data_IF_831048287601
#
_entry.id   IF_831048287601
#
_cell.length_a   1.000
_cell.length_b   1.000
_cell.length_c   1.000
_cell.angle_alpha   90.00
_cell.angle_beta   90.00
_cell.angle_gamma   90.00
#
_symmetry.space_group_name_H-M   'P 1'
#
loop_
_entity.id
_entity.type
_entity.pdbx_description
1 polymer ?
#
# COMPACT_ATOMS: atom_id res chain seq x y z
N UNK A 1 11.95 22.69 -9.71
CA UNK A 1 11.17 22.20 -8.45
C UNK A 1 11.89 21.04 -7.83
N UNK A 2 12.15 21.23 -5.94
CA UNK A 2 12.55 19.58 -5.30
C UNK A 2 11.34 18.66 -5.36
N UNK A 3 11.95 17.38 -5.11
CA UNK A 3 11.24 16.53 -4.35
C UNK A 3 10.62 16.52 -3.43
N UNK A 4 9.66 16.43 -2.47
CA UNK A 4 9.06 16.56 -1.17
C UNK A 4 8.13 15.83 -0.58
N UNK A 5 8.28 15.75 0.43
CA UNK A 5 7.40 14.26 1.12
C UNK A 5 7.18 14.50 2.70
N UNK A 6 6.35 14.31 2.79
CA UNK A 6 5.51 14.60 4.36
C UNK A 6 4.63 13.62 4.78
N UNK A 7 4.79 13.17 6.20
CA UNK A 7 3.99 12.24 6.39
C UNK A 7 3.15 11.85 7.93
N UNK A 8 2.24 12.14 8.23
CA UNK A 8 1.73 12.09 9.35
C UNK A 8 0.90 10.59 9.77
N UNK A 9 0.95 10.06 11.20
CA UNK A 9 0.38 8.71 11.30
C UNK A 9 0.46 8.45 12.76
N UNK A 10 -0.10 7.54 13.33
CA UNK A 10 -0.36 7.01 14.76
C UNK A 10 -0.75 5.85 14.45
N UNK A 11 -0.48 5.52 16.34
CA UNK A 11 -1.57 4.04 16.44
C UNK A 11 -1.99 4.41 18.10
N UNK A 12 -2.60 3.65 18.50
CA UNK A 12 -3.63 3.73 19.48
C UNK A 12 -4.07 1.96 20.05
N UNK A 13 -3.53 2.05 21.14
CA UNK A 13 -4.11 0.35 21.46
C UNK A 13 -4.86 0.52 23.21
N UNK A 14 -6.24 -0.36 22.74
CA UNK A 14 -6.66 -0.36 23.98
C UNK A 14 -7.28 -2.04 24.35
N UNK A 15 -6.72 -2.36 25.18
CA UNK A 15 -7.38 -3.83 25.56
C UNK A 15 -6.29 -4.74 24.27
N UNK A 16 -7.33 -5.15 23.49
CA UNK A 16 -6.65 -6.65 22.75
C UNK A 16 -7.05 -5.28 21.42
N UNK A 17 -7.35 -4.34 20.98
CA UNK A 17 -7.28 -3.86 19.89
C UNK A 17 -6.30 -2.86 19.72
N UNK A 18 -5.57 -2.95 18.60
CA UNK A 18 -4.71 -1.89 18.17
C UNK A 18 -5.45 -1.10 16.91
N UNK A 19 -5.42 -0.43 16.78
CA UNK A 19 -5.68 0.83 15.51
C UNK A 19 -4.72 1.59 15.10
N UNK A 20 -4.39 1.49 13.77
CA UNK A 20 -3.37 2.45 13.43
C UNK A 20 -4.19 3.45 12.39
N UNK A 21 -3.56 4.49 12.01
CA UNK A 21 -3.53 5.53 11.01
C UNK A 21 -2.49 6.21 10.50
N UNK A 22 -2.06 6.48 8.78
CA UNK A 22 -1.18 7.13 8.34
C UNK A 22 -1.90 7.72 7.13
N UNK A 23 -1.36 9.33 6.79
CA UNK A 23 -1.04 9.52 5.92
C UNK A 23 0.25 10.33 4.55
N UNK A 24 0.50 9.86 3.52
CA UNK A 24 1.56 10.94 2.65
C UNK A 24 1.34 11.23 2.10
N UNK A 25 2.30 12.42 2.02
CA UNK A 25 1.82 13.43 0.46
C UNK A 25 3.58 13.15 -0.42
N UNK A 26 3.65 13.22 -1.40
CA UNK A 26 4.63 13.11 -1.97
C UNK A 26 4.20 14.54 -3.60
N UNK A 27 5.45 15.33 -3.54
CA UNK A 27 5.50 16.17 -4.71
C UNK A 27 6.75 15.93 -5.15
N UNK A 28 6.15 15.48 -6.60
CA UNK A 28 7.68 15.08 -7.80
C UNK A 28 7.60 15.87 -8.49
N UNK A 29 9.39 16.06 -9.11
CA UNK A 29 8.98 17.26 -10.16
C UNK A 29 9.74 16.60 -11.74
N UNK A 30 8.34 16.44 -12.53
CA UNK A 30 9.04 15.24 -14.23
C UNK A 30 9.66 16.55 -14.85
N UNK A 31 10.46 17.13 -14.64
CA UNK A 31 11.04 17.96 -15.47
C UNK A 31 10.07 18.84 -16.46
N UNK A 32 9.63 18.82 -17.46
CA UNK A 32 9.11 20.04 -18.52
C UNK A 32 7.49 19.53 -18.21
N UNK A 33 7.42 18.02 -17.94
CA UNK A 33 6.01 17.85 -17.71
C UNK A 33 5.63 18.45 -16.49
N UNK A 34 5.75 19.25 -15.48
CA UNK A 34 5.77 19.70 -14.50
C UNK A 34 5.26 18.70 -12.96
N UNK A 35 4.59 19.40 -12.26
CA UNK A 35 4.88 18.35 -10.83
C UNK A 35 3.59 17.46 -10.20
N UNK A 36 3.81 16.32 -10.34
CA UNK A 36 3.09 15.03 -9.59
C UNK A 36 2.86 15.32 -8.36
N UNK A 37 1.84 15.03 -8.04
CA UNK A 37 1.47 14.82 -6.11
C UNK A 37 0.70 13.41 -6.37
N UNK A 38 1.49 12.85 -5.20
CA UNK A 38 1.20 12.14 -4.89
C UNK A 38 0.38 11.93 -2.91
N UNK A 39 -1.03 11.86 -3.31
CA UNK A 39 -1.53 11.51 -1.93
C UNK A 39 -2.28 9.88 -0.99
N UNK A 40 -0.97 9.48 -0.01
CA UNK A 40 -1.52 7.70 0.20
C UNK A 40 -2.12 7.82 1.67
N UNK A 41 -2.97 6.96 2.11
CA UNK A 41 -3.45 7.25 3.42
C UNK A 41 -3.93 4.84 4.10
N UNK A 42 -3.63 5.21 5.15
CA UNK A 42 -4.12 3.37 5.26
C UNK A 42 -4.51 3.52 6.85
N UNK A 43 -5.53 3.03 6.75
CA UNK A 43 -5.91 2.60 8.17
C UNK A 43 -5.58 1.20 8.48
N UNK A 44 -5.42 0.41 9.89
CA UNK A 44 -5.69 -0.55 9.96
C UNK A 44 -5.76 -0.90 11.71
N UNK A 45 -6.70 -2.11 11.96
CA UNK A 45 -7.00 -2.91 13.16
C UNK A 45 -6.36 -3.95 12.95
N UNK A 46 -5.91 -4.44 14.22
CA UNK A 46 -5.66 -5.74 14.69
C UNK A 46 -6.30 -5.52 16.06
N UNK A 47 -6.89 -6.85 15.95
CA UNK A 47 -7.58 -7.71 16.99
C UNK A 47 -6.70 -9.14 17.69
N UNK A 48 -6.41 -9.11 18.76
CA UNK A 48 -5.34 -10.08 19.44
C UNK A 48 -6.19 -10.65 21.14
N UNK A 49 -7.25 -11.14 20.82
CA UNK A 49 -8.08 -11.79 21.89
C UNK A 49 -6.69 -12.58 22.75
N UNK A 50 -7.20 -12.79 23.98
CA UNK A 50 -6.01 -13.46 24.79
C UNK A 50 -6.00 -15.28 24.25
N UNK A 51 -6.64 -15.74 23.36
CA UNK A 51 -6.57 -17.09 22.62
C UNK A 51 -5.45 -16.97 22.06
N UNK A 52 -5.30 -18.58 20.78
CA UNK A 52 -4.26 -18.38 20.21
C UNK A 52 -3.84 -17.84 18.55
N UNK A 53 -5.32 -16.66 18.86
CA UNK A 53 -5.28 -16.20 17.28
C UNK A 53 -5.27 -14.85 17.28
N UNK A 54 -4.61 -14.20 16.09
CA UNK A 54 -4.60 -12.50 16.52
C UNK A 54 -5.40 -12.32 14.83
N UNK A 55 -5.72 -11.08 14.67
CA UNK A 55 -6.31 -11.27 13.59
C UNK A 55 -6.40 -9.39 13.13
N UNK A 56 -5.98 -9.41 11.61
CA UNK A 56 -5.72 -8.49 11.06
C UNK A 56 -6.70 -7.71 10.02
N UNK A 57 -6.88 -6.35 9.94
CA UNK A 57 -7.65 -6.12 8.77
C UNK A 57 -6.94 -4.82 8.50
N UNK A 58 -6.93 -4.10 7.40
CA UNK A 58 -6.53 -2.64 6.52
C UNK A 58 -6.88 -2.58 5.43
N UNK A 59 -6.93 -1.25 4.83
CA UNK A 59 -6.82 -1.15 3.75
C UNK A 59 -5.44 0.20 3.82
N UNK A 60 -5.63 0.73 1.98
CA UNK A 60 -4.58 1.63 2.38
C UNK A 60 -5.01 2.10 0.49
N UNK A 61 -5.01 3.09 0.48
CA UNK A 61 -5.00 3.72 -1.08
C UNK A 61 -3.86 4.94 -1.30
N UNK A 62 -3.29 4.60 -2.48
CA UNK A 62 -2.58 5.34 -2.85
C UNK A 62 -3.29 6.21 -4.18
N UNK A 63 -3.28 7.87 -4.38
CA UNK A 63 -4.13 8.74 -5.29
C UNK A 63 -2.74 9.49 -5.88
N UNK A 64 -2.64 8.93 -7.10
CA UNK A 64 -2.14 10.14 -8.17
C UNK A 64 -2.64 11.66 -8.50
N UNK A 65 -1.77 12.62 -8.81
CA UNK A 65 -2.28 13.25 -9.92
C UNK A 65 -1.16 13.66 -10.62
N UNK A 66 -1.02 14.13 -12.12
CA UNK A 66 0.06 14.58 -12.51
C UNK A 66 0.96 14.29 -12.58
N UNK A 67 1.15 12.13 -12.50
CA UNK A 67 1.78 11.30 -13.07
C UNK A 67 1.95 10.94 -14.52
N UNK A 68 3.41 11.20 -14.63
CA UNK A 68 4.11 10.13 -15.76
C UNK A 68 4.38 9.06 -15.93
N UNK A 69 3.89 7.84 -17.05
CA UNK A 69 4.26 6.59 -16.88
C UNK A 69 5.72 6.49 -16.71
N UNK A 70 5.60 5.14 -16.66
CA UNK A 70 7.32 5.16 -16.50
C UNK A 70 7.29 3.98 -18.56
N UNK A 71 8.70 3.41 -18.81
CA UNK A 71 8.20 3.44 -20.43
C UNK A 71 7.23 1.92 -20.11
N UNK A 72 6.87 1.28 -19.67
CA UNK A 72 5.94 0.27 -19.38
C UNK A 72 4.59 0.53 -19.51
N UNK A 73 4.13 2.11 -19.53
CA UNK A 73 2.94 2.23 -19.26
C UNK A 73 2.32 2.23 -17.33
N UNK A 74 3.17 2.10 -16.97
CA UNK A 74 3.04 1.90 -15.05
C UNK A 74 3.46 3.36 -14.67
N UNK A 75 2.71 3.79 -13.47
CA UNK A 75 2.89 4.34 -12.40
C UNK A 75 4.06 4.35 -11.63
N UNK A 76 5.43 5.12 -11.72
CA UNK A 76 6.33 4.43 -10.97
C UNK A 76 6.14 5.22 -9.40
N UNK A 77 6.77 4.35 -8.89
CA UNK A 77 6.63 4.60 -7.11
C UNK A 77 7.34 5.60 -6.70
N UNK A 78 6.82 6.34 -5.91
CA UNK A 78 6.76 7.98 -5.65
C UNK A 78 8.44 7.82 -4.66
N UNK A 79 9.21 8.50 -5.15
CA UNK A 79 10.89 8.96 -4.73
C UNK A 79 11.86 8.17 -5.39
N UNK A 80 11.20 7.01 -6.16
CA UNK A 80 12.26 5.92 -6.65
C UNK A 80 12.40 5.51 -8.41
N UNK A 81 10.97 5.99 -8.74
CA UNK A 81 10.86 5.24 -10.28
C UNK A 81 10.67 6.31 -11.23
N UNK A 82 11.95 5.88 -12.47
CA UNK A 82 11.50 6.29 -13.61
C UNK A 82 10.56 6.86 -14.02
N UNK A 83 10.22 8.34 -14.90
CA UNK A 83 9.08 8.73 -15.14
C UNK A 83 9.82 8.83 -16.50
N UNK A 84 8.87 8.62 -17.87
CA UNK A 84 9.04 8.61 -19.09
C UNK A 84 8.52 10.12 -19.41
N UNK A 85 9.62 10.74 -20.62
CA UNK A 85 8.99 12.41 -20.32
C UNK A 85 7.97 12.88 -21.58
N UNK A 86 7.69 11.62 -22.49
CA UNK A 86 6.94 11.17 -23.01
C UNK A 86 5.45 10.64 -22.90
N UNK A 87 5.57 10.39 -22.26
CA UNK A 87 4.24 9.34 -22.03
C UNK A 87 2.68 10.01 -21.18
N UNK A 88 2.99 10.92 -21.59
CA UNK A 88 1.67 11.88 -20.89
C UNK A 88 1.38 11.96 -19.63
N UNK A 89 0.60 12.83 -18.94
CA UNK A 89 0.06 12.53 -17.65
C UNK A 89 -0.97 12.32 -17.01
N UNK A 90 -1.16 11.55 -16.06
CA UNK A 90 -2.25 10.21 -15.97
C UNK A 90 -2.25 10.94 -14.21
N UNK A 91 -3.69 10.46 -13.89
CA UNK A 91 -4.35 10.56 -12.99
C UNK A 91 -5.02 9.11 -12.33
N UNK A 92 -5.05 8.57 -11.31
CA UNK A 92 -6.07 7.79 -10.98
C UNK A 92 -5.53 7.22 -9.08
N UNK A 93 -6.12 6.07 -8.88
CA UNK A 93 -5.59 5.43 -7.37
C UNK A 93 -5.47 3.99 -7.27
N UNK A 94 -4.76 3.73 -6.79
CA UNK A 94 -4.54 2.36 -6.12
C UNK A 94 -5.17 2.14 -4.64
N UNK A 95 -6.17 1.31 -4.60
CA UNK A 95 -6.39 0.70 -3.63
C UNK A 95 -6.48 -0.67 -2.83
N UNK A 96 -5.87 -0.94 -1.79
CA UNK A 96 -6.13 -2.17 -1.46
C UNK A 96 -6.51 -3.02 -0.07
N UNK A 97 -7.94 -3.45 -0.14
CA UNK A 97 -8.08 -4.25 1.26
C UNK A 97 -7.17 -5.31 1.74
N UNK A 98 -6.43 -5.49 2.63
CA UNK A 98 -5.53 -6.86 2.90
C UNK A 98 -6.32 -6.80 4.54
N UNK A 99 -6.03 -8.55 4.67
CA UNK A 99 -6.08 -8.59 5.97
C UNK A 99 -4.96 -10.21 6.29
N UNK A 100 -5.34 -10.71 7.49
CA UNK A 100 -4.55 -11.39 8.23
C UNK A 100 -5.01 -12.45 9.32
N UNK A 101 -4.60 -13.79 9.56
CA UNK A 101 -4.79 -14.61 10.65
C UNK A 101 -3.65 -15.17 10.90
N UNK A 102 -3.78 -14.93 12.22
CA UNK A 102 -2.03 -15.89 12.82
C UNK A 102 -2.85 -16.72 13.95
N UNK A 103 -2.39 -18.19 13.68
CA UNK A 103 -2.45 -19.19 14.72
C UNK A 103 -0.95 -19.18 15.34
N UNK A 104 -1.18 -19.20 17.23
CA UNK A 104 0.18 -19.07 18.06
C UNK A 104 0.12 -20.90 18.66
N UNK A 105 1.26 -21.55 17.72
CA UNK A 105 1.78 -22.60 17.99
C UNK A 105 2.14 -22.57 19.66
N UNK A 106 3.00 -21.31 20.03
CA UNK A 106 3.92 -21.10 21.13
C UNK A 106 4.03 -19.34 21.07
N UNK A 107 4.51 -19.27 22.18
CA UNK A 107 5.14 -17.59 22.18
C UNK A 107 6.39 -17.16 21.30
N UNK A 108 6.86 -18.31 19.97
CA UNK A 108 8.09 -18.46 19.24
C UNK A 108 7.41 -18.71 17.69
N UNK A 109 6.37 -19.77 18.15
CA UNK A 109 6.28 -20.13 16.52
C UNK A 109 4.93 -20.15 16.19
N UNK A 110 4.26 -19.30 14.81
CA UNK A 110 3.05 -19.39 14.44
C UNK A 110 2.95 -19.11 13.15
N UNK A 111 1.71 -19.79 12.69
CA UNK A 111 1.52 -20.25 11.36
C UNK A 111 0.32 -19.17 10.45
N UNK A 112 0.24 -18.77 9.99
CA UNK A 112 -0.47 -17.60 9.19
C UNK A 112 -1.23 -17.66 7.63
N UNK A 113 -2.16 -16.77 7.47
CA UNK A 113 -2.71 -17.34 6.49
C UNK A 113 -3.05 -15.50 6.23
N UNK A 114 -2.65 -14.69 4.99
CA UNK A 114 -2.65 -13.66 4.89
C UNK A 114 -3.15 -13.24 3.38
N UNK A 115 -3.92 -12.52 3.15
CA UNK A 115 -4.17 -11.72 1.39
C UNK A 115 -4.41 -10.59 1.35
N UNK A 116 -4.63 -9.85 0.23
CA UNK A 116 -5.05 -8.90 0.03
C UNK A 116 -5.86 -8.77 -1.36
N UNK A 117 -6.29 -7.75 -1.36
CA UNK A 117 -7.91 -7.25 -2.59
C UNK A 117 -7.09 -6.31 -2.90
N UNK A 118 -6.14 -6.26 -4.08
CA UNK A 118 -6.15 -4.39 -4.96
C UNK A 118 -7.14 -4.24 -5.79
N UNK A 119 -7.61 -2.74 -6.22
CA UNK A 119 -7.85 -2.58 -7.40
C UNK A 119 -7.42 -0.80 -7.91
N UNK A 120 -6.93 -1.15 -8.62
CA UNK A 120 -6.74 0.01 -9.77
C UNK A 120 -8.00 0.83 -10.58
N UNK A 121 -7.64 2.64 -10.04
CA UNK A 121 -8.80 3.26 -10.59
C UNK A 121 -8.14 4.40 -11.51
N UNK A 122 -9.23 5.13 -12.56
CA UNK A 122 -8.45 5.88 -13.38
C UNK A 122 -7.51 5.68 -14.53
N UNK A 123 -6.39 6.55 -14.45
CA UNK A 123 -4.93 5.69 -15.32
C UNK A 123 -3.78 4.91 -14.38
N UNK A 124 -4.10 4.68 -13.22
CA UNK A 124 -3.37 3.89 -12.75
C UNK A 124 -3.30 2.54 -13.15
N UNK A 125 -1.78 2.20 -13.36
CA UNK A 125 -0.84 1.03 -13.74
C UNK A 125 -0.09 0.26 -12.96
N UNK A 126 -0.16 -0.74 -12.92
CA UNK A 126 1.09 -1.26 -12.35
C UNK A 126 1.38 -2.42 -13.17
N UNK A 127 2.75 -2.80 -13.31
CA UNK A 127 2.79 -3.93 -13.51
C UNK A 127 2.46 -5.08 -13.16
N UNK A 128 2.46 -5.66 -12.22
CA UNK A 128 2.14 -6.77 -11.47
C UNK A 128 0.91 -7.23 -11.70
N UNK A 129 -0.14 -6.18 -12.39
CA UNK A 129 -1.20 -7.07 -12.55
C UNK A 129 -1.67 -7.55 -13.97
N UNK A 130 -0.81 -6.96 -14.89
CA UNK A 130 -0.41 -7.67 -16.47
C UNK A 130 -1.95 -7.37 -16.85
N UNK A 131 -1.83 -5.69 -16.83
CA UNK A 131 -3.11 -5.03 -17.73
C UNK A 131 -4.35 -5.31 -16.90
N UNK A 132 -4.56 -5.93 -15.79
CA UNK A 132 -5.82 -6.45 -15.02
C UNK A 132 -5.98 -5.18 -14.22
N UNK A 133 -7.32 -4.53 -14.39
CA UNK A 133 -7.74 -3.46 -12.68
C UNK A 133 -7.97 -3.97 -11.14
N UNK A 134 -7.90 -5.23 -11.02
CA UNK A 134 -7.70 -5.39 -9.97
C UNK A 134 -6.82 -7.08 -10.01
N UNK A 135 -6.23 -7.51 -8.55
CA UNK A 135 -5.09 -8.43 -8.33
C UNK A 135 -6.14 -8.92 -6.85
N UNK A 136 -6.18 -10.36 -6.71
CA UNK A 136 -6.13 -11.40 -5.08
C UNK A 136 -4.57 -12.20 -5.21
N UNK A 137 -3.81 -11.41 -3.80
CA UNK A 137 -2.92 -12.29 -3.66
C UNK A 137 -2.86 -13.01 -2.26
N UNK A 138 -2.71 -14.18 -1.72
CA UNK A 138 -2.99 -14.84 -0.87
C UNK A 138 -1.75 -15.74 -0.75
N UNK A 139 -1.26 -15.82 1.15
CA UNK A 139 0.00 -16.47 1.07
C UNK A 139 -0.48 -17.18 2.66
N UNK A 140 0.32 -18.24 2.70
CA UNK A 140 0.57 -18.82 3.79
C UNK A 140 1.72 -19.05 4.39
N UNK A 141 2.10 -19.30 5.93
CA UNK A 141 3.73 -19.49 6.20
C UNK A 141 3.69 -19.99 7.43
N UNK A 142 5.30 -20.24 7.92
CA UNK A 142 5.50 -20.69 9.00
C UNK A 142 6.64 -19.08 9.89
N UNK A 143 6.06 -19.06 10.84
CA UNK A 143 7.41 -17.73 11.93
C UNK A 143 7.80 -18.38 12.72
N UNK A 144 9.16 -18.43 12.96
CA UNK A 144 9.57 -18.75 14.13
C UNK A 144 10.80 -17.89 14.84
N UNK A 145 10.97 -17.63 16.07
CA UNK A 145 11.63 -16.48 16.70
C UNK A 145 12.59 -17.07 17.64
N UNK A 146 13.90 -16.97 17.72
CA UNK A 146 14.45 -17.76 18.34
C UNK A 146 14.79 -16.75 19.33
#
# INVERSE_FOLDING_TARGET
ITNQTWSAGGNYTFGIVRANAGYFRYLGNQGSLGQRQDNAWTVSLKLAPKGAFDYELGYQQMRVKNAAYDTNGDIPNANIGAFDPTSGLHNGYKETLYGSIFYHLSKRTEVYLAGDYMRLHGGYTVGSTFGATNQVELTTGVRTRF
#
